data_IF_876049735945
#
_entry.id   IF_876049735945
#
_cell.length_a   1.000
_cell.length_b   1.000
_cell.length_c   1.000
_cell.angle_alpha   90.00
_cell.angle_beta   90.00
_cell.angle_gamma   90.00
#
_symmetry.space_group_name_H-M   'P 1'
#
loop_
_entity.id
_entity.type
_entity.pdbx_description
1 polymer ?
#
# COMPACT_ATOMS: atom_id res chain seq x y z
N UNK A 1 -3.74 5.51 -2.85
CA UNK A 1 -2.68 4.64 -2.05
C UNK A 1 -3.19 4.63 -0.45
N UNK A 2 -2.71 5.71 0.28
CA UNK A 2 -3.27 5.74 1.64
C UNK A 2 -4.09 4.51 2.12
N UNK A 3 -5.82 5.95 1.84
CA UNK A 3 -6.80 5.73 2.23
C UNK A 3 -7.39 4.25 1.61
N UNK A 4 -6.91 3.82 0.44
CA UNK A 4 -7.36 2.47 0.10
C UNK A 4 -6.57 1.70 0.76
N UNK A 5 -5.41 1.14 1.46
CA UNK A 5 -5.14 0.47 2.62
C UNK A 5 -5.75 0.84 3.27
N UNK A 6 -5.97 2.14 4.43
CA UNK A 6 -6.37 2.43 5.40
C UNK A 6 -7.81 1.43 5.94
N UNK A 7 -8.71 1.47 4.12
CA UNK A 7 -9.75 0.89 4.12
C UNK A 7 -9.56 -0.40 4.34
N UNK A 8 -8.66 -1.30 4.11
CA UNK A 8 -8.23 -2.70 4.49
C UNK A 8 -7.95 -3.05 5.44
N UNK A 9 -7.76 -1.88 6.66
CA UNK A 9 -7.68 -2.45 7.50
C UNK A 9 -5.72 -2.17 8.11
N UNK A 10 -5.28 -1.51 7.03
CA UNK A 10 -3.67 -0.99 7.65
C UNK A 10 -3.42 0.23 8.31
N UNK A 11 -3.13 -0.15 9.50
CA UNK A 11 -2.78 1.10 10.16
C UNK A 11 -1.44 2.00 9.76
N UNK A 12 -1.83 3.51 10.18
CA UNK A 12 -0.65 4.22 10.00
C UNK A 12 0.12 4.26 11.20
N UNK A 13 2.10 3.93 10.74
CA UNK A 13 2.13 3.91 11.96
C UNK A 13 3.08 5.09 11.64
N UNK A 14 2.95 5.69 13.31
CA UNK A 14 4.01 7.77 13.11
C UNK A 14 5.52 6.84 13.24
N UNK A 15 6.09 8.02 12.39
CA UNK A 15 7.68 7.86 12.16
C UNK A 15 8.38 8.98 11.43
N UNK A 16 9.99 9.08 12.53
CA UNK A 16 10.62 10.53 11.54
C UNK A 16 11.16 9.93 9.88
N UNK A 17 10.34 9.43 8.91
CA UNK A 17 11.21 8.97 7.84
C UNK A 17 10.71 9.48 6.75
N UNK A 18 11.00 9.84 5.34
CA UNK A 18 10.72 10.12 4.42
C UNK A 18 9.28 9.13 3.71
N UNK A 19 8.82 8.44 4.73
CA UNK A 19 8.17 7.05 4.30
C UNK A 19 6.88 7.42 5.45
N UNK A 20 5.62 7.19 5.12
CA UNK A 20 4.77 6.59 6.11
C UNK A 20 4.51 5.03 6.14
N UNK A 21 4.90 4.43 6.87
CA UNK A 21 4.55 2.71 7.48
C UNK A 21 3.84 2.95 7.48
N UNK A 22 3.23 1.86 7.23
CA UNK A 22 1.67 1.02 7.55
C UNK A 22 1.35 -0.36 7.72
N UNK A 23 0.79 -0.84 8.61
CA UNK A 23 1.39 -2.25 9.18
C UNK A 23 -0.24 -2.72 9.61
N UNK A 24 -0.30 -3.98 9.35
CA UNK A 24 -1.76 -5.25 9.59
C UNK A 24 -1.54 -5.67 10.49
N UNK A 25 -2.09 -6.46 11.20
CA UNK A 25 -1.34 -7.68 11.92
C UNK A 25 -1.83 -9.04 10.77
N UNK A 26 -1.10 -10.08 10.75
CA UNK A 26 -0.56 -11.24 9.47
C UNK A 26 -0.25 -10.23 7.95
N UNK A 27 0.12 -9.48 8.37
CA UNK A 27 0.78 -9.27 7.19
C UNK A 27 2.10 -7.86 6.76
N UNK A 28 2.80 -8.05 5.76
CA UNK A 28 4.12 -7.49 6.08
C UNK A 28 3.70 -5.92 5.71
N UNK A 29 4.80 -5.35 6.14
CA UNK A 29 4.50 -3.49 6.70
C UNK A 29 5.20 -3.24 5.16
N UNK A 30 4.14 -2.38 5.28
CA UNK A 30 3.93 -1.28 3.92
C UNK A 30 4.91 -0.01 4.05
N UNK A 31 5.44 0.41 3.35
CA UNK A 31 6.11 1.61 2.88
C UNK A 31 5.59 2.82 1.98
N UNK A 32 4.97 3.81 2.07
CA UNK A 32 4.15 5.17 1.15
C UNK A 32 5.51 5.96 1.25
N UNK A 33 5.80 6.47 0.14
CA UNK A 33 6.11 7.97 -0.04
C UNK A 33 5.36 8.70 0.17
N UNK A 34 5.55 9.93 1.24
CA UNK A 34 4.83 11.09 1.49
C UNK A 34 5.06 12.11 0.59
N UNK A 35 5.48 12.03 -0.44
CA UNK A 35 5.30 12.71 -2.09
C UNK A 35 4.00 12.44 -2.67
N UNK A 36 3.13 12.80 -3.09
CA UNK A 36 2.05 12.49 -4.04
C UNK A 36 2.37 11.90 -5.57
N UNK A 37 3.51 12.51 -5.59
CA UNK A 37 3.95 11.79 -6.92
C UNK A 37 4.91 11.12 -7.28
N UNK A 38 5.69 10.34 -5.94
CA UNK A 38 6.50 9.21 -5.89
C UNK A 38 5.47 8.04 -5.70
N UNK A 39 5.13 6.98 -7.51
CA UNK A 39 4.20 5.94 -6.84
C UNK A 39 4.92 5.28 -6.10
N UNK A 40 4.49 4.48 -5.18
CA UNK A 40 5.20 3.00 -4.27
C UNK A 40 6.16 2.45 -5.01
N UNK A 41 7.25 2.27 -4.65
CA UNK A 41 8.37 1.51 -4.88
C UNK A 41 7.77 0.07 -5.82
N UNK A 42 8.08 -0.67 -6.82
CA UNK A 42 7.46 -1.70 -7.42
C UNK A 42 7.79 -3.06 -6.31
N UNK A 43 8.88 -3.02 -5.88
CA UNK A 43 9.09 -3.81 -4.43
C UNK A 43 7.70 -3.75 -3.39
N UNK A 44 7.71 -2.70 -2.94
CA UNK A 44 6.42 -2.47 -2.29
C UNK A 44 5.31 -2.65 -2.80
N UNK A 45 4.99 -1.61 -4.21
CA UNK A 45 3.64 -2.62 -4.47
C UNK A 45 3.79 -4.10 -4.90
N UNK A 46 4.63 -5.17 -5.07
CA UNK A 46 4.74 -6.72 -4.95
C UNK A 46 4.43 -7.12 -3.86
N UNK A 47 4.77 -6.11 -2.45
CA UNK A 47 4.48 -6.90 -1.06
C UNK A 47 2.99 -6.61 -0.93
N UNK A 48 2.83 -5.28 -1.56
CA UNK A 48 0.54 -5.24 -1.04
C UNK A 48 0.52 -6.25 -2.33
N UNK A 49 0.56 -6.56 -3.26
CA UNK A 49 -0.12 -7.08 -4.29
C UNK A 49 -0.22 -8.62 -3.65
N UNK A 50 0.80 -9.02 -3.09
CA UNK A 50 0.80 -10.58 -2.86
C UNK A 50 0.11 -10.49 -1.04
N UNK A 51 0.48 -9.37 -0.51
CA UNK A 51 -0.79 -8.93 1.02
C UNK A 51 -2.06 -8.99 1.08
N UNK A 52 -2.00 -8.54 -0.25
CA UNK A 52 -3.89 -8.55 -0.88
C UNK A 52 -4.63 -9.39 -1.62
N UNK A 53 -4.04 -10.38 -2.32
CA UNK A 53 -4.18 -11.56 -2.51
C UNK A 53 -4.33 -11.10 -4.46
N UNK A 54 -3.89 -10.05 -4.71
CA UNK A 54 -3.40 -9.98 -6.01
C UNK A 54 -2.47 -10.28 -6.86
N UNK A 55 -2.91 -11.01 -8.78
CA UNK A 55 -1.81 -11.78 -8.74
C UNK A 55 -0.48 -10.81 -9.40
N UNK A 56 -0.51 -9.56 -9.31
CA UNK A 56 0.33 -8.88 -9.73
C UNK A 56 -0.11 -7.42 -9.04
N UNK A 57 1.00 -6.56 -9.79
CA UNK A 57 0.75 -5.30 -9.01
C UNK A 57 0.17 -4.39 -10.03
N UNK A 58 -0.28 -4.72 -11.66
CA UNK A 58 -1.09 -4.13 -12.14
C UNK A 58 -2.17 -4.51 -11.75
N UNK A 59 -3.30 -5.75 -10.76
CA UNK A 59 -4.04 -6.23 -10.43
C UNK A 59 -4.34 -5.12 -9.37
N UNK A 60 -3.38 -4.66 -8.71
CA UNK A 60 -3.38 -3.60 -7.62
C UNK A 60 -3.60 -2.38 -7.73
N UNK A 61 -3.53 -1.83 -9.09
CA UNK A 61 -2.59 -0.24 -9.86
C UNK A 61 -4.66 -0.04 -10.58
N UNK A 62 -4.61 -1.49 -10.88
CA UNK A 62 -6.18 -1.36 -11.17
C UNK A 62 -7.71 -1.56 -10.20
N UNK A 63 -7.55 -1.69 -9.02
CA UNK A 63 -8.67 -2.25 -8.13
C UNK A 63 -8.06 -0.48 -7.08
N UNK A 64 -6.97 -0.11 -7.47
CA UNK A 64 -6.95 1.16 -6.70
C UNK A 64 -7.44 2.29 -7.82
N UNK A 65 -7.27 2.34 -9.01
CA UNK A 65 -7.83 3.44 -9.86
C UNK A 65 -9.21 3.02 -10.20
N UNK A 66 -9.90 2.01 -10.17
CA UNK A 66 -11.27 1.83 -10.09
C UNK A 66 -12.02 1.92 -8.66
N UNK A 67 -11.16 1.92 -7.39
CA UNK A 67 -11.87 1.97 -6.42
C UNK A 67 -12.93 1.04 -5.34
N UNK A 68 -12.05 -0.24 -5.73
CA UNK A 68 -12.50 -1.33 -5.44
C UNK A 68 -14.08 -1.15 -4.68
N UNK A 69 -15.41 -1.21 -4.60
CA UNK A 69 -16.43 -0.70 -4.48
C UNK A 69 -17.24 -1.26 -3.51
#
# INVERSE_FOLDING_TARGET
MRRFLEARGYEVVPGQHKHLKLTRDGYPHVLLSLRPQEMVSLAAARQISAALGYRNVTELIDAIRHGDR
#
